data_IF_110513148551
#
_entry.id   IF_110513148551
#
_cell.length_a   1.000
_cell.length_b   1.000
_cell.length_c   1.000
_cell.angle_alpha   90.00
_cell.angle_beta   90.00
_cell.angle_gamma   90.00
#
_symmetry.space_group_name_H-M   'P 1'
#
loop_
_entity.id
_entity.type
_entity.pdbx_description
1 polymer ?
#
# COMPACT_ATOMS: atom_id res chain seq x y z
N UNK A 1 34.50 26.80 -7.56
CA UNK A 1 33.37 26.36 -8.54
C UNK A 1 32.98 24.83 -8.89
N UNK A 2 33.17 23.74 -8.54
CA UNK A 2 32.71 23.35 -8.73
C UNK A 2 31.73 22.33 -7.66
N UNK A 3 31.41 23.21 -7.26
CA UNK A 3 30.29 22.77 -6.30
C UNK A 3 29.00 22.77 -6.98
N UNK A 4 28.74 23.89 -7.15
CA UNK A 4 27.65 24.64 -8.41
C UNK A 4 26.90 23.27 -8.99
N UNK A 5 27.72 22.69 -10.13
CA UNK A 5 27.22 21.48 -11.36
C UNK A 5 27.37 20.00 -10.70
N UNK A 6 27.86 20.00 -9.48
CA UNK A 6 27.62 18.55 -8.52
C UNK A 6 26.34 18.58 -7.87
N UNK A 7 25.85 20.21 -7.17
CA UNK A 7 24.17 19.98 -6.74
C UNK A 7 23.21 20.21 -8.58
N UNK A 8 22.95 20.74 -9.09
CA UNK A 8 22.27 20.86 -10.43
C UNK A 8 22.41 19.23 -11.15
N UNK A 9 23.69 18.07 -10.79
CA UNK A 9 23.91 17.07 -11.44
C UNK A 9 22.90 16.08 -10.42
N UNK A 10 23.02 16.30 -8.85
CA UNK A 10 21.88 15.40 -7.81
C UNK A 10 20.96 16.05 -8.30
N UNK A 11 20.51 16.92 -8.33
CA UNK A 11 18.81 17.41 -8.59
C UNK A 11 18.25 16.90 -9.42
N UNK A 12 19.12 16.90 -10.54
CA UNK A 12 18.47 16.09 -11.88
C UNK A 12 18.19 14.64 -12.08
N UNK A 13 19.57 14.00 -10.80
CA UNK A 13 18.73 12.53 -10.44
C UNK A 13 17.82 12.36 -9.79
N UNK A 14 17.88 13.03 -8.89
CA UNK A 14 16.67 12.96 -7.81
C UNK A 14 15.01 13.12 -8.57
N UNK A 15 15.41 14.32 -9.66
CA UNK A 15 14.11 14.63 -10.43
C UNK A 15 13.64 13.79 -11.28
N UNK A 16 15.08 12.78 -12.10
CA UNK A 16 14.66 11.63 -12.50
C UNK A 16 14.12 10.20 -11.81
N UNK A 17 14.69 10.19 -10.33
CA UNK A 17 14.28 8.99 -9.95
C UNK A 17 12.71 9.00 -9.39
N UNK A 18 12.22 10.60 -8.98
CA UNK A 18 10.71 10.96 -9.00
C UNK A 18 9.89 10.03 -9.79
N UNK A 19 10.31 11.20 -11.12
CA UNK A 19 9.57 10.47 -12.36
C UNK A 19 9.65 9.29 -12.43
N UNK A 20 10.44 8.78 -12.51
CA UNK A 20 10.34 7.28 -12.76
C UNK A 20 9.31 6.73 -11.56
N UNK A 21 9.73 6.87 -10.55
CA UNK A 21 8.85 6.10 -9.31
C UNK A 21 7.11 6.45 -10.02
N UNK A 22 6.75 7.33 -10.41
CA UNK A 22 5.57 8.31 -10.96
C UNK A 22 5.05 7.12 -11.40
N UNK A 23 5.40 7.33 -12.74
CA UNK A 23 5.35 6.19 -14.50
C UNK A 23 5.43 4.72 -13.76
N UNK A 24 6.51 4.17 -12.82
CA UNK A 24 6.15 2.54 -12.92
C UNK A 24 4.64 2.47 -11.80
N UNK A 25 4.89 3.11 -11.18
CA UNK A 25 3.37 3.07 -10.11
C UNK A 25 2.19 2.81 -10.93
N UNK A 26 2.38 4.16 -11.29
CA UNK A 26 1.13 4.43 -12.78
C UNK A 26 0.57 3.33 -14.01
N UNK A 27 1.32 2.83 -14.32
CA UNK A 27 1.71 1.49 -14.90
C UNK A 27 1.41 -0.20 -13.88
N UNK A 28 1.66 -0.11 -13.16
CA UNK A 28 1.46 -1.01 -11.93
C UNK A 28 0.00 -0.97 -11.65
N UNK A 29 -0.32 0.30 -11.34
CA UNK A 29 -1.43 0.28 -10.82
C UNK A 29 -2.75 -0.06 -12.18
N UNK A 30 -2.44 0.39 -13.60
CA UNK A 30 -3.06 0.06 -14.49
C UNK A 30 -3.46 -1.55 -14.82
N UNK A 31 -2.51 -2.03 -14.51
CA UNK A 31 -1.88 -3.76 -14.69
C UNK A 31 -2.81 -4.56 -13.61
N UNK A 32 -2.71 -4.16 -12.61
CA UNK A 32 -3.31 -4.26 -11.66
C UNK A 32 -4.84 -4.42 -11.31
N UNK A 33 -5.27 -3.27 -11.56
CA UNK A 33 -7.05 -3.51 -12.25
C UNK A 33 -8.03 -4.56 -13.05
N UNK A 34 -6.65 -4.79 -13.95
CA UNK A 34 -6.96 -6.03 -14.92
C UNK A 34 -7.33 -7.29 -15.04
N UNK A 35 -6.32 -7.68 -13.04
CA UNK A 35 -6.65 -8.58 -12.55
C UNK A 35 -5.34 -9.51 -13.15
N UNK A 36 -4.17 -8.47 -13.18
CA UNK A 36 -3.01 -9.17 -12.97
C UNK A 36 -2.04 -8.81 -12.17
N UNK A 37 -2.03 -8.96 -10.71
CA UNK A 37 -1.60 -9.48 -9.70
C UNK A 37 -0.20 -9.05 -9.96
N UNK A 38 0.73 -9.54 -10.42
CA UNK A 38 2.43 -9.32 -10.53
C UNK A 38 3.01 -9.26 -11.73
N UNK A 39 1.67 -8.03 -12.60
CA UNK A 39 2.83 -7.99 -14.06
C UNK A 39 3.87 -7.02 -13.62
N UNK A 40 4.79 -7.01 -14.18
CA UNK A 40 6.42 -6.69 -14.14
C UNK A 40 6.41 -5.32 -15.03
N UNK A 41 6.69 -4.14 -14.80
CA UNK A 41 6.87 -3.18 -15.61
C UNK A 41 8.40 -2.15 -15.50
N UNK A 42 9.06 -2.81 -16.37
CA UNK A 42 10.34 -2.21 -16.95
C UNK A 42 10.31 -0.81 -17.29
N UNK A 43 10.80 -0.30 -17.26
CA UNK A 43 11.64 1.52 -18.08
C UNK A 43 12.70 1.36 -18.75
N UNK A 44 12.98 1.21 -19.62
CA UNK A 44 14.05 1.18 -20.10
C UNK A 44 14.25 3.23 -20.85
N UNK A 45 15.25 3.71 -20.60
CA UNK A 45 15.79 4.59 -20.78
C UNK A 45 16.37 4.67 -22.31
N UNK A 46 15.74 5.51 -22.63
CA UNK A 46 16.65 6.35 -24.04
C UNK A 46 16.83 7.86 -24.39
N UNK A 47 18.30 7.69 -24.26
CA UNK A 47 19.07 8.86 -24.12
C UNK A 47 19.17 9.23 -25.42
N UNK A 48 18.46 10.22 -25.58
CA UNK A 48 18.90 11.13 -27.08
C UNK A 48 20.04 11.88 -26.48
N UNK A 49 21.31 11.99 -27.24
CA UNK A 49 22.58 13.22 -26.87
C UNK A 49 22.22 14.37 -27.33
N UNK A 50 21.98 14.23 -28.61
CA UNK A 50 22.08 15.42 -29.71
C UNK A 50 20.78 16.29 -29.09
N UNK A 51 19.72 16.06 -28.75
CA UNK A 51 18.71 16.68 -28.37
C UNK A 51 18.70 16.90 -26.59
N UNK A 52 19.34 16.42 -26.20
CA UNK A 52 19.70 16.67 -24.55
C UNK A 52 18.45 16.26 -24.19
N UNK A 53 17.71 14.97 -24.29
CA UNK A 53 16.23 14.32 -24.18
C UNK A 53 16.47 12.89 -23.52
N UNK A 54 15.81 12.75 -22.77
CA UNK A 54 15.40 11.42 -22.13
C UNK A 54 14.10 10.94 -22.47
N UNK A 55 14.05 10.15 -23.06
CA UNK A 55 12.67 8.98 -23.54
C UNK A 55 12.64 7.87 -22.60
N UNK A 56 11.54 7.56 -22.15
CA UNK A 56 10.86 6.34 -21.13
C UNK A 56 10.29 5.60 -22.21
N UNK A 57 10.90 4.25 -22.44
CA UNK A 57 10.06 2.90 -22.87
C UNK A 57 9.50 2.37 -21.57
N UNK A 58 8.40 2.53 -21.58
CA UNK A 58 8.07 1.08 -20.72
C UNK A 58 6.83 0.33 -21.64
N UNK A 59 7.91 -1.22 -20.98
CA UNK A 59 7.46 -2.13 -21.12
C UNK A 59 6.73 -2.87 -20.36
N UNK A 60 5.42 -3.07 -20.42
CA UNK A 60 4.79 -3.89 -19.52
C UNK A 60 4.98 -5.75 -19.75
N UNK A 61 4.99 -6.58 -18.85
CA UNK A 61 5.04 -7.95 -19.11
C UNK A 61 3.62 -8.32 -18.66
N UNK A 62 2.67 -8.68 -19.35
CA UNK A 62 1.39 -8.64 -18.56
C UNK A 62 1.34 -10.44 -18.06
N UNK A 63 1.53 -10.39 -16.71
CA UNK A 63 2.03 -11.87 -15.45
C UNK A 63 0.45 -12.47 -16.00
N UNK A 64 -0.57 -13.48 -16.04
CA UNK A 64 -1.20 -14.31 -16.08
C UNK A 64 -1.92 -13.47 -15.19
N UNK A 65 -3.53 -13.49 -15.48
CA UNK A 65 -4.57 -13.07 -14.49
C UNK A 65 -4.95 -13.82 -13.52
N UNK A 66 -4.74 -13.53 -12.24
CA UNK A 66 -5.20 -14.28 -11.16
C UNK A 66 -6.30 -14.10 -10.36
N UNK A 67 -6.75 -15.16 -9.76
CA UNK A 67 -8.04 -15.05 -8.85
C UNK A 67 -7.67 -15.36 -7.20
N UNK A 68 -8.28 -14.38 -6.59
CA UNK A 68 -7.97 -14.36 -5.51
C UNK A 68 -9.16 -15.84 -4.43
N UNK A 69 -7.75 -16.67 -3.94
CA UNK A 69 -8.10 -17.95 -3.43
C UNK A 69 -8.86 -17.64 -1.88
N UNK A 70 -8.20 -17.09 -1.36
CA UNK A 70 -8.59 -16.38 0.32
C UNK A 70 -7.99 -15.09 0.30
N UNK A 71 -9.02 -14.49 1.56
CA UNK A 71 -8.39 -13.58 2.06
C UNK A 71 -8.38 -13.79 3.71
N UNK A 72 -7.45 -13.68 4.36
CA UNK A 72 -6.97 -13.93 5.71
C UNK A 72 -6.44 -12.47 6.26
N UNK A 73 -7.05 -12.42 7.18
CA UNK A 73 -7.21 -11.59 8.43
C UNK A 73 -6.22 -12.13 9.62
N UNK A 74 -5.52 -11.14 9.85
CA UNK A 74 -4.10 -11.26 10.70
C UNK A 74 -4.06 -9.82 11.83
N UNK A 75 -3.73 -9.99 13.17
CA UNK A 75 -3.05 -9.04 13.68
C UNK A 75 -4.63 -7.96 14.69
N UNK A 76 -5.56 -8.89 14.37
CA UNK A 76 -7.02 -8.56 14.94
C UNK A 76 -7.18 -9.24 16.55
N UNK A 77 -6.68 -8.91 17.14
CA UNK A 77 -6.63 -9.92 18.59
C UNK A 77 -7.79 -9.82 19.40
N UNK A 78 -8.56 -8.30 19.03
CA UNK A 78 -9.59 -7.92 19.43
C UNK A 78 -10.84 -7.50 19.16
N UNK A 79 -10.83 -7.00 17.73
CA UNK A 79 -11.39 -7.04 16.25
C UNK A 79 -11.68 -8.16 16.05
N UNK A 80 -13.00 -8.50 15.77
CA UNK A 80 -14.11 -9.75 15.13
C UNK A 80 -13.22 -9.32 13.83
N UNK A 81 -13.30 -10.53 13.08
CA UNK A 81 -12.85 -11.08 11.52
C UNK A 81 -14.14 -10.53 11.15
N UNK A 82 -15.22 -10.30 11.11
CA UNK A 82 -16.24 -10.26 10.25
C UNK A 82 -16.19 -8.58 10.26
N UNK A 83 -15.37 -8.08 11.42
CA UNK A 83 -15.47 -6.28 11.01
C UNK A 83 -14.48 -6.05 10.18
N UNK A 84 -13.42 -6.77 9.95
CA UNK A 84 -12.77 -6.59 8.80
C UNK A 84 -13.29 -6.82 7.52
N UNK A 85 -13.92 -8.20 7.56
CA UNK A 85 -14.40 -8.87 6.04
C UNK A 85 -15.37 -8.28 5.44
N UNK A 86 -16.56 -7.37 5.93
CA UNK A 86 -17.01 -6.23 5.90
C UNK A 86 -17.00 -5.34 4.83
N UNK A 87 -15.67 -4.63 5.15
CA UNK A 87 -15.51 -3.40 4.33
C UNK A 87 -14.81 -3.64 3.39
N UNK A 88 -14.40 -5.04 2.94
CA UNK A 88 -13.72 -6.11 1.87
C UNK A 88 -15.03 -5.65 0.34
N UNK A 89 -14.39 -5.30 -0.55
CA UNK A 89 -14.76 -4.85 -2.05
C UNK A 89 -14.36 -6.23 -2.59
N UNK A 90 -12.89 -6.64 -2.96
CA UNK A 90 -12.40 -7.36 -3.39
C UNK A 90 -12.93 -9.42 -2.35
N UNK A 91 -13.60 -9.84 -3.40
CA UNK A 91 -14.06 -11.09 -2.81
C UNK A 91 -12.93 -12.50 -3.11
N UNK A 92 -13.62 -13.33 -2.30
CA UNK A 92 -12.63 -14.76 -2.60
C UNK A 92 -13.40 -15.43 -3.81
N UNK A 93 -12.65 -16.59 -4.83
CA UNK A 93 -13.08 -16.70 -6.08
C UNK A 93 -14.00 -15.29 -6.87
N UNK A 94 -13.10 -14.14 -6.94
CA UNK A 94 -13.27 -13.50 -7.98
C UNK A 94 -11.66 -13.22 -8.54
N UNK A 95 -11.75 -12.76 -9.37
CA UNK A 95 -10.43 -12.15 -10.06
C UNK A 95 -9.64 -10.80 -9.46
N UNK A 96 -8.68 -11.05 -9.29
CA UNK A 96 -8.18 -10.01 -8.52
C UNK A 96 -7.89 -8.56 -9.49
N UNK A 97 -8.28 -7.85 -8.34
CA UNK A 97 -8.81 -6.31 -8.59
C UNK A 97 -7.92 -5.35 -7.94
N UNK A 98 -6.88 -4.67 -7.95
CA UNK A 98 -6.21 -3.86 -7.21
C UNK A 98 -6.73 -2.84 -6.72
N UNK A 99 -7.75 -2.23 -7.59
CA UNK A 99 -8.37 -1.31 -7.13
C UNK A 99 -9.58 -1.60 -5.73
N UNK A 100 -10.19 -2.45 -6.09
CA UNK A 100 -10.69 -3.32 -4.96
C UNK A 100 -10.00 -3.17 -3.31
N UNK A 101 -9.07 -3.73 -3.87
CA UNK A 101 -7.94 -4.23 -2.84
C UNK A 101 -7.25 -2.62 -2.09
N UNK A 102 -7.35 -1.68 -2.86
CA UNK A 102 -6.78 -0.50 -2.15
C UNK A 102 -8.03 0.15 -1.91
N UNK A 103 -9.48 -0.37 -2.21
CA UNK A 103 -10.49 0.62 -1.61
C UNK A 103 -10.63 0.15 -0.43
N UNK A 104 -10.62 -1.38 -0.18
CA UNK A 104 -11.17 -2.00 1.46
C UNK A 104 -9.86 -1.76 2.01
N UNK A 105 -8.80 -1.98 1.49
CA UNK A 105 -7.77 -1.20 2.56
C UNK A 105 -8.06 0.24 3.20
N UNK A 106 -8.54 1.23 2.72
CA UNK A 106 -9.02 2.52 3.02
C UNK A 106 -9.92 2.63 3.56
N UNK A 107 -10.80 1.67 3.28
CA UNK A 107 -12.20 1.36 4.44
C UNK A 107 -12.35 0.39 5.35
N UNK A 108 -11.09 -0.10 5.99
CA UNK A 108 -10.86 -0.95 7.08
C UNK A 108 -9.79 0.52 7.86
N UNK A 109 -8.69 1.61 7.66
CA UNK A 109 -8.45 2.46 7.71
C UNK A 109 -9.16 3.13 8.50
N UNK A 110 -10.16 3.57 7.57
CA UNK A 110 -11.39 5.18 7.88
C UNK A 110 -12.40 4.14 8.99
N UNK A 111 -11.98 2.72 9.93
CA UNK A 111 -12.70 2.44 10.90
C UNK A 111 -12.33 2.82 12.10
N UNK A 112 -10.57 3.54 12.37
CA UNK A 112 -10.05 3.96 13.33
C UNK A 112 -9.80 3.31 14.33
N UNK A 113 -10.07 1.55 14.22
CA UNK A 113 -9.78 0.85 15.29
C UNK A 113 -8.16 0.42 15.26
N UNK A 114 -7.97 0.91 13.89
CA UNK A 114 -6.06 0.01 13.28
C UNK A 114 -4.96 1.37 13.66
N UNK A 115 -4.23 1.65 13.83
CA UNK A 115 -2.84 2.78 13.78
C UNK A 115 -2.35 2.03 12.08
N UNK A 116 -2.14 0.74 11.63
CA UNK A 116 -1.90 0.23 10.75
C UNK A 116 -2.81 -0.71 9.79
N UNK A 117 -2.69 -0.85 8.89
CA UNK A 117 -3.44 -1.57 7.96
C UNK A 117 -2.44 -1.92 6.35
N UNK A 118 -2.28 -2.90 6.50
CA UNK A 118 -1.07 -3.52 5.39
C UNK A 118 -2.11 -4.67 4.69
N UNK A 119 -1.72 -4.90 3.40
CA UNK A 119 -2.41 -5.49 2.73
C UNK A 119 -1.17 -5.84 1.57
N UNK A 120 -0.96 -7.51 1.58
CA UNK A 120 -0.08 -8.34 0.70
C UNK A 120 -0.84 -9.37 0.32
N UNK A 121 -0.65 -9.56 -0.99
CA UNK A 121 -0.70 -10.50 -2.07
C UNK A 121 0.58 -11.28 -2.16
N UNK A 122 0.11 -12.65 -2.24
CA UNK A 122 1.02 -13.92 -2.21
C UNK A 122 0.50 -14.56 -3.62
N UNK A 123 1.44 -15.36 -4.17
CA UNK A 123 1.32 -15.99 -5.58
C UNK A 123 0.83 -17.58 -4.25
N UNK A 124 0.17 -18.83 -4.65
CA UNK A 124 -0.15 -19.73 -3.74
C UNK A 124 0.57 -20.66 -5.01
N UNK A 125 1.35 -21.34 -3.88
CA UNK A 125 2.46 -22.51 -4.05
C UNK A 125 1.76 -23.77 -5.08
N UNK A 126 2.14 -24.47 -6.13
CA UNK A 126 1.62 -24.83 -7.40
C UNK A 126 0.52 -24.38 -7.94
N UNK A 127 -0.16 -23.13 -7.67
CA UNK A 127 -0.99 -22.99 -8.97
C UNK A 127 -0.43 -21.91 -9.73
N UNK A 128 -1.17 -21.21 -11.15
CA UNK A 128 -0.30 -20.21 -11.54
C UNK A 128 -0.85 -19.18 -11.91
N UNK A 129 -2.39 -19.15 -11.16
CA UNK A 129 -3.83 -18.04 -11.30
C UNK A 129 -4.22 -17.96 -10.03
N UNK A 130 -3.85 -18.42 -9.03
CA UNK A 130 -4.10 -18.37 -7.23
C UNK A 130 -3.53 -17.23 -6.86
N UNK A 131 -4.18 -16.49 -6.16
CA UNK A 131 -3.56 -15.51 -4.93
C UNK A 131 -3.89 -15.80 -3.69
N UNK A 132 -3.76 -15.47 -2.48
CA UNK A 132 -3.63 -15.09 -1.14
C UNK A 132 -3.42 -13.75 -1.23
N UNK A 133 -4.63 -12.92 -0.72
CA UNK A 133 -4.48 -11.79 0.46
C UNK A 133 -4.52 -12.10 1.81
N UNK A 134 -3.67 -11.15 2.19
CA UNK A 134 -3.44 -11.68 3.56
C UNK A 134 -3.57 -9.58 4.32
N UNK A 135 -4.42 -9.81 4.82
CA UNK A 135 -4.61 -8.47 5.75
C UNK A 135 -4.10 -8.28 7.12
N UNK A 136 -3.05 -7.67 7.26
CA UNK A 136 -2.17 -7.52 8.44
C UNK A 136 -2.56 -6.25 8.87
N UNK A 137 -3.10 -6.41 10.00
CA UNK A 137 -3.85 -4.81 11.08
C UNK A 137 -3.31 -4.56 12.24
N UNK A 138 -2.68 -3.55 12.84
CA UNK A 138 -2.34 -2.82 13.72
C UNK A 138 -3.57 -2.46 14.83
N UNK A 139 -3.95 -3.37 15.94
CA UNK A 139 -5.16 -2.35 16.69
C UNK A 139 -3.98 -1.20 17.51
N UNK A 140 -5.07 -0.15 17.52
CA UNK A 140 -4.95 1.02 18.36
C UNK A 140 -5.44 0.94 19.26
N UNK A 141 -4.24 0.55 20.62
CA UNK A 141 -4.86 1.22 22.05
C UNK A 141 -6.07 1.54 22.60
N UNK A 142 -6.90 0.57 23.38
CA UNK A 142 -8.78 1.19 23.36
C UNK A 142 -8.49 0.94 25.34
N UNK A 143 -8.06 2.74 25.78
CA UNK A 143 -8.72 2.80 26.81
C UNK A 143 -7.60 3.28 26.93
N UNK A 144 -7.55 4.64 28.21
CA UNK A 144 -6.69 5.09 28.99
C UNK A 144 -7.89 5.56 30.02
N UNK A 145 -7.14 4.81 30.94
CA UNK A 145 -7.80 4.64 32.15
C UNK A 145 -7.12 5.67 33.26
N UNK A 146 -7.38 7.02 33.18
CA UNK A 146 -6.70 8.59 34.30
C UNK A 146 -8.28 8.20 35.69
N UNK A 147 -7.23 7.07 36.59
CA UNK A 147 -7.98 7.48 37.92
C UNK A 147 -7.06 8.87 38.40
N UNK A 148 -7.56 9.68 38.29
CA UNK A 148 -7.30 11.11 39.32
C UNK A 148 -7.81 11.24 40.51
N UNK A 149 -7.18 10.68 41.37
CA UNK A 149 -7.30 10.65 43.43
C UNK A 149 -6.89 12.36 43.33
N UNK A 150 -8.00 12.85 43.18
CA UNK A 150 -8.39 14.22 43.56
C UNK A 150 -8.31 14.56 45.09
N UNK A 151 -7.38 15.14 46.09
CA UNK A 151 -7.30 14.78 47.40
C UNK A 151 -7.94 17.06 47.87
N UNK A 152 -9.04 17.32 47.56
CA UNK A 152 -9.34 18.86 47.77
C UNK A 152 -9.06 18.54 49.39
N UNK A 153 -8.00 19.53 49.88
CA UNK A 153 -8.13 19.96 50.97
C UNK A 153 -8.48 21.35 51.43
N UNK A 154 -9.76 21.48 51.27
CA UNK A 154 -10.33 22.78 51.49
C UNK A 154 -11.19 22.67 52.46
N UNK A 155 -10.94 22.56 53.95
CA UNK A 155 -11.83 22.64 55.28
C UNK A 155 -10.58 23.04 55.97
N UNK A 156 -10.52 24.18 55.96
CA UNK A 156 -9.97 24.56 57.44
C UNK A 156 -11.36 25.72 58.12
N UNK A 157 -11.69 25.26 59.01
CA UNK A 157 -12.89 26.28 59.27
C UNK A 157 -12.20 26.97 60.51
N UNK A 158 -12.38 28.06 60.52
CA UNK A 158 -12.40 28.86 61.97
C UNK A 158 -13.45 29.34 62.72
#
# INVERSE_FOLDING_TARGET
MVSTAEAGLQALRKQKESLFAVTSRTAHFFTSTFGFAFAKVEAAPEIDRTNNRVAFVLQAEPSRRAYVRRINVSGNNRTRDEVVRREFRQFESSWYDGDKIRLSRDRVDRLGFFTEVNVDTQEVTGTQDQVDVTVNVVEKPTGNLQLGAGYSSADSVS
#
